data_IF_248307471573
#
_entry.id   IF_248307471573
#
_cell.length_a   1.000
_cell.length_b   1.000
_cell.length_c   1.000
_cell.angle_alpha   90.00
_cell.angle_beta   90.00
_cell.angle_gamma   90.00
#
_symmetry.space_group_name_H-M   'P 1'
#
loop_
_entity.id
_entity.type
_entity.pdbx_description
1 polymer ?
#
# COMPACT_ATOMS: atom_id res chain seq x y z
N UNK A 1 1.95 -13.66 15.61
CA UNK A 1 0.48 -13.70 15.47
C UNK A 1 0.15 -14.91 15.15
N UNK A 2 -1.33 -15.51 14.76
CA UNK A 2 -2.03 -16.55 14.60
C UNK A 2 -1.53 -16.67 12.86
N UNK A 3 -1.45 -17.32 12.33
CA UNK A 3 -1.25 -17.63 10.77
C UNK A 3 -2.76 -17.22 10.03
N UNK A 4 -3.56 -17.99 10.49
CA UNK A 4 -5.05 -17.74 10.17
C UNK A 4 -5.73 -16.70 10.29
N UNK A 5 -5.45 -15.66 11.50
CA UNK A 5 -5.77 -13.99 10.80
C UNK A 5 -4.80 -13.68 10.01
N UNK A 6 -3.82 -13.72 9.77
CA UNK A 6 -2.90 -12.70 8.88
C UNK A 6 -3.45 -13.74 7.44
N UNK A 7 -3.74 -14.82 7.20
CA UNK A 7 -4.30 -15.25 5.71
C UNK A 7 -5.93 -14.63 5.67
N UNK A 8 -6.91 -14.42 6.70
CA UNK A 8 -7.99 -13.49 6.95
C UNK A 8 -7.78 -11.95 6.46
N UNK A 9 -6.97 -11.61 6.66
CA UNK A 9 -6.46 -9.99 6.29
C UNK A 9 -6.02 -10.19 5.22
N UNK A 10 -4.95 -11.03 4.64
CA UNK A 10 -4.20 -10.96 3.14
C UNK A 10 -5.87 -11.29 2.40
N UNK A 11 -6.90 -12.28 2.00
CA UNK A 11 -7.94 -12.67 1.63
C UNK A 11 -8.89 -11.15 1.29
N UNK A 12 -8.89 -10.68 2.80
CA UNK A 12 -9.85 -9.80 2.61
C UNK A 12 -9.15 -8.35 1.67
N UNK A 13 -7.84 -8.08 1.97
CA UNK A 13 -7.71 -7.01 0.92
C UNK A 13 -7.34 -7.52 -0.01
N UNK A 14 -7.04 -8.93 -0.42
CA UNK A 14 -7.33 -9.04 -1.91
C UNK A 14 -8.58 -9.09 -2.92
N UNK A 15 -9.43 -9.54 -1.92
CA UNK A 15 -11.16 -9.89 -2.29
C UNK A 15 -11.62 -9.10 -2.51
N UNK A 16 -11.98 -8.42 -1.07
CA UNK A 16 -12.37 -6.72 -0.65
C UNK A 16 -11.39 -5.20 -0.93
N UNK A 17 -10.85 -5.51 -0.28
CA UNK A 17 -9.67 -4.01 -0.90
C UNK A 17 -9.23 -3.70 -2.10
N UNK A 18 -9.16 -4.94 -2.88
CA UNK A 18 -8.70 -4.68 -4.13
C UNK A 18 -9.53 -5.14 -4.86
N UNK A 19 -10.49 -5.95 -4.86
CA UNK A 19 -11.59 -6.57 -5.63
C UNK A 19 -11.30 -7.01 -6.68
N UNK A 20 -10.42 -8.10 -6.46
CA UNK A 20 -9.45 -8.89 -7.66
C UNK A 20 -10.72 -10.08 -8.11
N UNK A 21 -10.43 -9.68 -9.43
CA UNK A 21 -11.22 -10.82 -10.17
C UNK A 21 -10.19 -11.40 -11.19
N UNK A 22 -11.28 -12.63 -11.28
CA UNK A 22 -10.30 -13.85 -12.77
C UNK A 22 -10.24 -12.59 -13.57
N UNK A 23 -8.54 -12.90 -14.34
CA UNK A 23 -7.92 -12.58 -15.11
C UNK A 23 -7.32 -11.32 -14.74
N UNK A 24 -7.32 -10.77 -13.95
CA UNK A 24 -6.70 -9.25 -12.98
C UNK A 24 -5.04 -9.70 -13.16
N UNK A 25 -4.33 -8.60 -13.47
CA UNK A 25 -3.07 -8.57 -13.35
C UNK A 25 -3.21 -7.50 -11.81
N UNK A 26 -1.88 -7.76 -11.12
CA UNK A 26 -1.72 -6.99 -9.45
C UNK A 26 -0.01 -6.75 -9.43
N UNK A 27 -0.39 -6.02 -9.06
CA UNK A 27 1.36 -5.23 -8.49
C UNK A 27 0.96 -4.59 -7.21
N UNK A 28 1.69 -4.73 -5.87
CA UNK A 28 1.48 -5.01 -4.71
C UNK A 28 2.96 -4.32 -4.77
N UNK A 29 2.47 -2.83 -4.02
CA UNK A 29 4.25 -2.17 -3.37
C UNK A 29 4.14 -2.57 -1.84
N UNK A 30 5.16 -3.07 -1.72
CA UNK A 30 5.48 -3.23 -0.26
C UNK A 30 6.95 -3.04 0.33
N UNK A 31 7.18 -2.72 1.47
CA UNK A 31 8.36 -2.29 1.95
C UNK A 31 9.27 -3.83 2.50
N UNK A 32 10.56 -3.74 2.77
CA UNK A 32 11.44 -5.24 3.26
C UNK A 32 10.37 -5.88 4.73
N UNK A 33 9.74 -4.88 5.41
CA UNK A 33 9.70 -5.13 6.64
C UNK A 33 9.20 -6.52 7.24
N UNK A 34 7.91 -7.02 6.08
CA UNK A 34 7.11 -8.25 6.38
C UNK A 34 6.93 -9.09 4.92
N UNK A 35 8.12 -9.35 4.95
CA UNK A 35 8.06 -10.43 3.76
C UNK A 35 7.07 -11.80 3.53
N UNK A 36 6.91 -12.55 4.64
CA UNK A 36 6.06 -13.53 5.13
C UNK A 36 4.86 -13.35 4.90
N UNK A 37 4.50 -12.08 5.20
CA UNK A 37 2.79 -11.34 5.03
C UNK A 37 3.07 -11.49 3.50
N UNK A 38 3.77 -10.49 2.92
CA UNK A 38 3.72 -10.39 1.09
C UNK A 38 3.48 -11.79 0.85
N UNK A 39 3.68 -13.12 0.73
CA UNK A 39 3.78 -14.47 0.29
C UNK A 39 2.57 -14.61 0.36
N UNK A 40 1.66 -14.47 1.80
CA UNK A 40 0.75 -14.64 2.00
C UNK A 40 -0.67 -13.98 1.02
N UNK A 41 0.04 -12.48 1.21
CA UNK A 41 -1.18 -12.09 0.22
C UNK A 41 -1.04 -11.99 -1.42
N UNK A 42 0.19 -12.39 -1.70
CA UNK A 42 0.56 -13.05 -3.21
C UNK A 42 -0.29 -14.13 -3.64
N UNK A 43 -0.04 -15.48 -2.18
CA UNK A 43 -1.07 -16.31 -2.55
C UNK A 43 -2.84 -16.01 -2.39
N UNK A 44 -3.28 -15.21 -1.80
CA UNK A 44 -4.29 -14.96 -1.96
C UNK A 44 -5.04 -14.21 -2.84
N UNK A 45 -4.26 -12.95 -3.84
CA UNK A 45 -4.08 -12.48 -5.00
C UNK A 45 -4.58 -13.48 -5.84
N UNK A 46 -3.57 -14.87 -5.93
CA UNK A 46 -3.87 -16.16 -7.35
C UNK A 46 -5.20 -17.00 -7.06
N UNK A 47 -5.23 -17.24 -5.22
CA UNK A 47 -6.70 -17.67 -5.28
C UNK A 47 -8.01 -16.78 -5.54
N UNK A 48 -7.84 -15.39 -5.81
CA UNK A 48 -8.53 -14.53 -5.89
C UNK A 48 -9.16 -14.59 -7.53
N UNK A 49 -8.35 -15.35 -8.12
CA UNK A 49 -8.06 -15.74 -9.69
C UNK A 49 -7.10 -13.88 -10.48
N UNK A 50 -6.55 -13.67 -9.79
CA UNK A 50 -5.36 -12.57 -10.66
C UNK A 50 -4.88 -13.87 -11.56
N UNK A 51 -4.40 -13.54 -13.01
CA UNK A 51 -3.32 -14.27 -13.62
C UNK A 51 -1.75 -13.76 -13.75
N UNK A 52 -1.42 -12.97 -13.25
CA UNK A 52 -0.46 -12.11 -12.60
C UNK A 52 -0.12 -11.08 -11.24
N UNK A 53 0.57 -11.79 -10.72
CA UNK A 53 1.01 -11.22 -9.66
C UNK A 53 2.43 -9.84 -9.46
N UNK A 54 2.72 -8.85 -9.65
CA UNK A 54 4.06 -8.46 -9.13
C UNK A 54 4.11 -8.05 -7.98
N UNK A 55 5.52 -7.98 -7.36
CA UNK A 55 5.82 -6.88 -6.34
C UNK A 55 7.10 -5.93 -6.38
N UNK A 56 6.68 -4.84 -6.28
CA UNK A 56 7.37 -3.79 -6.27
C UNK A 56 7.94 -3.08 -4.77
N UNK A 57 9.12 -3.34 -4.70
CA UNK A 57 10.01 -3.24 -3.12
C UNK A 57 10.14 -1.70 -2.98
N UNK A 58 10.21 -0.82 -1.49
CA UNK A 58 10.65 0.26 -1.46
C UNK A 58 11.02 0.13 -0.21
N UNK A 59 12.33 0.87 -0.28
CA UNK A 59 13.36 1.17 1.37
C UNK A 59 13.71 2.49 1.59
N UNK A 60 12.77 3.14 2.71
CA UNK A 60 13.24 4.55 3.10
C UNK A 60 14.92 4.80 3.18
N UNK A 61 15.45 3.91 3.70
CA UNK A 61 17.01 4.19 4.10
C UNK A 61 18.00 4.06 2.56
N UNK A 62 17.29 3.71 1.30
CA UNK A 62 17.79 3.93 0.21
C UNK A 62 17.15 5.50 -0.07
N UNK A 63 16.27 5.85 -0.04
CA UNK A 63 15.71 7.25 -0.49
C UNK A 63 16.23 7.96 0.44
N UNK A 64 16.98 8.31 1.56
CA UNK A 64 17.44 9.19 2.42
C UNK A 64 19.21 9.07 1.40
N UNK A 65 19.48 7.65 0.99
CA UNK A 65 20.89 7.66 0.64
C UNK A 65 20.97 8.61 -0.87
N UNK A 66 19.89 8.40 -1.71
CA UNK A 66 19.25 9.23 -3.36
C UNK A 66 19.26 10.41 -2.96
N UNK A 67 18.60 10.93 -2.03
CA UNK A 67 18.49 12.24 -1.10
C UNK A 67 20.05 13.10 -0.78
N UNK A 68 20.92 11.97 -0.62
CA UNK A 68 21.94 12.45 -0.08
C UNK A 68 22.92 13.17 -1.10
N UNK A 69 22.78 11.84 -1.94
CA UNK A 69 23.91 11.93 -3.10
C UNK A 69 23.91 12.12 -4.52
N UNK A 70 22.60 12.09 -4.74
CA UNK A 70 22.28 12.62 -6.28
C UNK A 70 21.73 13.99 -6.20
N UNK A 71 22.37 14.72 -7.50
CA UNK A 71 21.98 16.02 -7.74
C UNK A 71 20.35 16.21 -7.56
N UNK A 72 19.79 17.13 -7.72
CA UNK A 72 18.77 17.99 -7.36
C UNK A 72 17.96 17.50 -9.03
N UNK A 73 18.59 17.91 -9.67
CA UNK A 73 18.06 17.53 -11.09
C UNK A 73 17.60 16.05 -11.40
N UNK A 74 18.85 15.24 -10.57
CA UNK A 74 18.71 13.87 -11.04
C UNK A 74 18.01 12.91 -10.40
N UNK A 75 17.94 13.57 -9.23
CA UNK A 75 16.73 12.66 -8.05
C UNK A 75 15.19 13.53 -8.38
N UNK A 76 15.36 14.60 -9.58
CA UNK A 76 14.27 15.34 -10.01
C UNK A 76 13.57 14.59 -11.35
N UNK A 77 14.43 13.78 -12.77
CA UNK A 77 14.41 13.32 -13.73
C UNK A 77 13.84 12.12 -13.35
N UNK A 78 12.50 11.74 -14.61
CA UNK A 78 11.88 10.69 -14.75
C UNK A 78 12.50 9.93 -15.64
N UNK A 79 13.37 8.76 -15.91
CA UNK A 79 14.14 8.19 -16.99
C UNK A 79 13.12 7.45 -18.04
N UNK A 80 13.49 7.48 -19.17
CA UNK A 80 12.22 6.93 -20.34
C UNK A 80 12.12 5.25 -19.56
N UNK A 81 12.46 4.48 -18.83
CA UNK A 81 11.63 3.63 -18.96
C UNK A 81 11.13 3.16 -17.11
N UNK A 82 10.91 4.79 -16.73
CA UNK A 82 10.14 4.76 -15.60
C UNK A 82 9.06 5.15 -16.44
N UNK A 83 8.89 6.51 -17.23
CA UNK A 83 7.86 6.62 -18.24
C UNK A 83 6.86 5.75 -19.24
N UNK A 84 7.74 4.41 -19.26
CA UNK A 84 7.29 2.98 -20.29
C UNK A 84 6.61 2.61 -18.98
N UNK A 85 7.16 2.30 -18.05
CA UNK A 85 6.39 1.34 -16.89
C UNK A 85 4.99 2.05 -16.54
N UNK A 86 5.04 3.20 -16.68
CA UNK A 86 4.05 4.11 -16.26
C UNK A 86 2.59 3.42 -17.21
N UNK A 87 3.60 4.23 -18.42
CA UNK A 87 2.87 3.96 -19.57
C UNK A 87 1.85 1.94 -19.55
N UNK A 88 2.53 1.29 -19.64
CA UNK A 88 2.16 0.16 -19.59
C UNK A 88 0.96 -0.41 -18.10
N UNK A 89 1.18 0.61 -16.92
CA UNK A 89 0.21 0.68 -16.17
C UNK A 89 -1.00 1.47 -16.35
N UNK A 90 -1.00 2.39 -17.45
CA UNK A 90 -2.20 2.99 -18.11
C UNK A 90 -2.83 1.93 -18.87
N UNK A 91 -1.62 1.30 -19.86
CA UNK A 91 -2.30 0.67 -20.72
C UNK A 91 -3.55 -0.86 -20.16
N UNK A 92 -2.76 -1.29 -19.73
CA UNK A 92 -3.48 -2.74 -18.50
C UNK A 92 -4.12 -2.10 -17.13
N UNK A 93 -3.95 -1.17 -16.65
CA UNK A 93 -4.53 -0.80 -15.68
C UNK A 93 -4.74 -1.89 -14.74
N UNK A 94 -3.54 -2.56 -14.04
CA UNK A 94 -3.33 -3.47 -12.98
C UNK A 94 -4.07 -3.35 -11.59
N UNK A 95 -4.73 -4.15 -10.80
CA UNK A 95 -5.05 -3.84 -9.68
C UNK A 95 -3.97 -3.63 -8.43
N UNK A 96 -4.26 -2.33 -8.31
CA UNK A 96 -2.48 -2.21 -7.22
C UNK A 96 -2.67 -2.05 -5.60
N UNK A 97 -2.22 -2.84 -4.96
CA UNK A 97 -1.64 -3.11 -3.61
C UNK A 97 -0.99 -2.33 -3.00
N UNK A 98 -1.10 -1.50 -2.50
CA UNK A 98 -0.03 -0.13 -1.50
C UNK A 98 -0.07 -0.73 0.40
N UNK A 99 0.98 -1.89 0.14
CA UNK A 99 0.93 -2.40 1.90
C UNK A 99 1.78 -1.35 2.50
N UNK A 100 1.90 -0.40 3.58
CA UNK A 100 2.38 0.47 4.28
C UNK A 100 2.89 -0.32 5.39
N UNK A 101 4.25 0.26 5.69
CA UNK A 101 5.13 -0.51 7.03
C UNK A 101 6.06 0.85 7.62
N UNK A 102 5.90 2.17 6.54
CA UNK A 102 6.80 2.79 6.72
C UNK A 102 7.20 3.36 8.51
N UNK A 103 8.49 3.70 8.46
CA UNK A 103 8.84 4.37 9.42
C UNK A 103 8.47 5.78 9.69
N UNK A 104 7.59 6.51 10.25
CA UNK A 104 7.04 7.73 10.17
C UNK A 104 8.08 8.74 10.80
N UNK A 105 9.66 8.43 11.25
CA UNK A 105 10.73 9.23 11.14
C UNK A 105 11.81 8.84 9.93
N UNK A 106 10.98 8.14 8.97
CA UNK A 106 12.01 7.11 8.15
C UNK A 106 12.60 8.82 7.40
N UNK A 107 12.29 9.38 7.07
CA UNK A 107 13.04 10.28 6.28
C UNK A 107 13.72 11.59 7.21
N UNK A 108 14.18 11.59 8.53
CA UNK A 108 14.77 12.55 9.60
C UNK A 108 16.05 12.94 8.99
N UNK A 109 16.10 13.79 8.59
CA UNK A 109 17.37 14.42 8.50
C UNK A 109 18.06 14.58 6.98
N UNK A 110 16.61 14.30 6.01
CA UNK A 110 16.99 14.64 4.37
C UNK A 110 17.05 16.04 4.26
N UNK A 111 17.23 16.36 3.32
CA UNK A 111 17.14 17.87 2.88
C UNK A 111 15.65 18.05 2.21
N UNK A 112 15.19 18.54 2.89
CA UNK A 112 13.69 18.73 2.75
C UNK A 112 13.50 19.24 1.12
N UNK A 113 14.16 20.07 0.91
CA UNK A 113 13.94 21.40 -0.40
C UNK A 113 14.93 20.75 -1.42
N UNK A 114 15.29 19.91 -1.52
CA UNK A 114 15.50 19.50 -2.55
C UNK A 114 15.18 18.50 -2.90
N UNK A 115 14.43 17.24 -1.95
CA UNK A 115 13.73 16.48 -2.01
C UNK A 115 12.55 16.75 -2.41
N UNK A 116 11.98 17.83 -2.15
CA UNK A 116 10.35 18.73 -3.06
C UNK A 116 10.75 19.15 -3.40
N UNK A 117 11.88 19.74 -4.53
CA UNK A 117 11.49 20.16 -5.49
C UNK A 117 12.16 19.10 -6.23
N UNK A 118 13.22 17.74 -6.08
CA UNK A 118 13.11 16.82 -7.27
C UNK A 118 11.52 15.98 -7.35
N UNK A 119 10.67 16.02 -6.62
CA UNK A 119 9.30 15.25 -6.34
C UNK A 119 8.29 16.16 -7.53
N UNK A 120 8.42 17.93 -7.11
CA UNK A 120 7.53 18.24 -8.26
C UNK A 120 8.01 18.45 -9.08
N UNK A 121 9.50 18.38 -9.99
CA UNK A 121 10.29 17.78 -11.14
C UNK A 121 9.53 16.23 -11.86
N UNK A 122 9.82 15.71 -11.28
CA UNK A 122 8.94 14.28 -11.48
C UNK A 122 7.93 14.29 -11.63
N UNK A 123 6.68 15.22 -10.63
CA UNK A 123 5.75 15.12 -11.14
C UNK A 123 4.79 15.89 -11.67
N UNK A 124 5.25 16.41 -12.85
CA UNK A 124 5.04 17.33 -14.23
C UNK A 124 4.98 16.19 -15.11
N UNK A 125 6.05 14.68 -15.24
CA UNK A 125 5.25 13.73 -16.09
C UNK A 125 4.83 12.53 -15.80
N UNK A 126 4.78 12.39 -14.22
CA UNK A 126 4.28 11.20 -13.56
C UNK A 126 2.45 11.65 -13.66
N UNK A 127 2.21 13.19 -13.38
CA UNK A 127 0.95 13.41 -13.16
C UNK A 127 -0.43 13.40 -14.31
N UNK A 128 0.16 13.32 -15.74
CA UNK A 128 -0.61 13.15 -16.46
C UNK A 128 -0.90 11.58 -16.82
N UNK A 129 0.01 10.67 -16.84
CA UNK A 129 0.14 9.26 -17.00
C UNK A 129 -1.11 9.09 -15.34
N UNK A 130 -0.89 9.47 -14.25
CA UNK A 130 -1.60 9.01 -13.54
C UNK A 130 -3.38 9.38 -13.69
N UNK A 131 -3.29 10.80 -13.93
CA UNK A 131 -4.45 10.93 -14.40
C UNK A 131 -5.57 10.48 -14.92
N UNK A 132 -5.17 9.80 -16.74
CA UNK A 132 -5.57 8.86 -17.45
C UNK A 132 -5.89 7.64 -17.04
N UNK A 133 -5.19 7.16 -15.54
CA UNK A 133 -5.89 6.10 -14.49
C UNK A 133 -6.98 6.31 -13.86
N UNK A 134 -7.00 7.45 -13.41
CA UNK A 134 -7.67 8.25 -12.34
C UNK A 134 -9.48 7.50 -12.44
N UNK A 135 -9.69 6.74 -11.10
CA UNK A 135 -11.24 6.19 -10.92
C UNK A 135 -11.07 5.47 -11.96
N UNK A 136 -10.28 4.61 -12.93
CA UNK A 136 -10.46 3.75 -13.80
C UNK A 136 -9.60 1.89 -13.62
N UNK A 137 -8.65 2.11 -12.55
CA UNK A 137 -8.16 0.99 -11.70
C UNK A 137 -8.49 0.60 -10.52
N UNK A 138 -8.45 -0.84 -10.05
CA UNK A 138 -8.70 -0.90 -8.31
C UNK A 138 -7.57 -0.77 -7.85
N UNK A 139 -7.57 -0.40 -6.58
CA UNK A 139 -6.78 -0.06 -5.77
C UNK A 139 -7.07 -0.48 -3.93
N UNK A 140 -5.99 -0.50 -3.25
CA UNK A 140 -6.57 -0.98 -1.87
C UNK A 140 -4.87 -0.40 -1.58
N UNK A 141 -5.50 0.53 -0.48
CA UNK A 141 -4.07 0.95 0.73
C UNK A 141 -4.18 0.00 2.12
N UNK A 142 -3.49 -0.55 2.30
CA UNK A 142 -3.40 -1.42 3.63
C UNK A 142 -1.96 -1.32 4.29
N UNK A 143 -2.34 -1.72 5.48
CA UNK A 143 -1.35 -1.13 6.34
C UNK A 143 -0.35 -2.80 7.03
N UNK A 144 0.53 -2.84 7.32
CA UNK A 144 1.09 -4.26 7.97
C UNK A 144 2.74 -3.56 9.46
N UNK A 145 2.47 -4.10 10.27
CA UNK A 145 3.58 -3.29 11.23
C UNK A 145 5.14 -3.34 10.58
N UNK A 146 5.65 -2.32 10.56
CA UNK A 146 7.00 -1.96 10.28
C UNK A 146 7.68 -1.89 11.99
N UNK A 147 8.72 -2.58 12.11
CA UNK A 147 9.19 -2.59 13.45
C UNK A 147 9.32 -1.17 14.21
N UNK A 148 10.02 -0.43 13.21
CA UNK A 148 10.27 0.94 13.94
C UNK A 148 8.95 1.86 14.16
N UNK A 149 7.86 1.82 13.16
CA UNK A 149 6.44 1.90 13.34
C UNK A 149 5.83 1.78 14.66
N UNK A 150 6.16 0.51 14.78
CA UNK A 150 5.46 -0.43 15.96
C UNK A 150 6.07 0.24 17.21
N UNK A 151 7.26 0.31 17.30
CA UNK A 151 8.02 1.28 18.33
C UNK A 151 8.07 2.77 18.57
N UNK A 152 7.44 3.49 17.86
CA UNK A 152 6.90 4.61 17.80
C UNK A 152 5.43 4.89 18.42
N UNK A 153 4.57 3.75 17.82
CA UNK A 153 3.23 3.85 18.62
C UNK A 153 3.13 3.22 20.07
N UNK A 154 3.86 2.38 20.49
CA UNK A 154 4.15 1.91 21.96
C UNK A 154 5.30 1.56 21.90
N UNK A 155 5.64 3.48 22.43
CA UNK A 155 6.69 3.36 23.61
C UNK A 155 7.16 2.60 24.81
N UNK A 156 7.98 2.40 25.37
CA UNK A 156 8.51 1.57 26.55
C UNK A 156 8.28 0.08 26.35
N UNK A 157 7.55 -0.59 25.20
CA UNK A 157 7.52 -1.71 25.29
C UNK A 157 8.48 -2.76 24.64
N UNK A 158 8.90 -4.14 24.35
CA UNK A 158 9.77 -4.81 23.70
C UNK A 158 9.45 -4.56 22.52
N UNK A 159 10.56 -4.60 21.32
CA UNK A 159 10.06 -4.39 19.76
C UNK A 159 8.68 -5.62 19.48
N UNK A 160 9.47 -7.00 19.71
CA UNK A 160 8.14 -7.76 19.31
C UNK A 160 6.65 -7.64 20.22
N UNK A 161 6.56 -6.88 21.38
CA UNK A 161 5.37 -6.75 21.93
C UNK A 161 4.95 -5.50 21.28
N UNK A 162 5.20 -4.58 21.04
CA UNK A 162 4.97 -3.64 20.01
C UNK A 162 4.21 -3.55 18.48
N UNK A 163 5.21 -4.79 17.76
CA UNK A 163 4.50 -5.21 16.89
C UNK A 163 2.98 -6.35 17.19
N UNK A 164 3.42 -6.99 17.92
CA UNK A 164 2.00 -7.58 18.42
C UNK A 164 0.74 -6.35 18.75
N UNK A 165 1.30 -5.84 19.34
CA UNK A 165 -0.08 -4.62 19.45
C UNK A 165 -0.78 -3.88 18.50
N UNK A 166 0.45 -3.69 17.45
CA UNK A 166 0.27 -3.09 16.10
C UNK A 166 -0.55 -3.73 15.12
N UNK A 167 -0.30 -4.97 15.53
CA UNK A 167 -0.80 -5.86 14.45
C UNK A 167 -2.68 -6.55 15.15
N UNK A 168 -2.89 -6.08 16.11
CA UNK A 168 -4.14 -6.24 16.93
C UNK A 168 -4.89 -5.13 16.23
N UNK A 169 -4.26 -3.85 16.70
CA UNK A 169 -4.96 -2.22 16.25
C UNK A 169 -4.93 -2.71 15.10
N UNK A 170 -4.28 -2.98 13.53
CA UNK A 170 -4.43 -3.05 12.31
C UNK A 170 -5.81 -4.03 12.10
N UNK A 171 -5.97 -5.41 13.13
CA UNK A 171 -6.73 -6.37 12.58
C UNK A 171 -8.21 -6.10 13.28
N UNK A 172 -8.21 -5.34 14.51
CA UNK A 172 -9.42 -4.68 15.09
C UNK A 172 -10.41 -3.54 14.08
N UNK A 173 -9.21 -2.66 13.24
CA UNK A 173 -9.72 -1.68 12.63
C UNK A 173 -10.08 -2.02 11.55
N UNK A 174 -9.03 -3.03 10.84
CA UNK A 174 -10.18 -3.78 9.74
C UNK A 174 -10.53 -5.12 9.62
N UNK A 175 -11.25 -4.96 10.62
CA UNK A 175 -12.67 -6.42 11.30
C UNK A 175 -12.37 -7.42 10.88
N UNK A 176 -10.75 -7.95 11.34
CA UNK A 176 -10.58 -9.28 10.70
C UNK A 176 -10.41 -10.15 12.31
N UNK A 177 -12.15 -10.63 11.73
CA UNK A 177 -13.33 -11.15 12.25
C UNK A 177 -13.16 -12.56 11.99
N UNK A 178 -14.07 -13.48 12.62
CA UNK A 178 -14.53 -14.95 11.79
C UNK A 178 -14.84 -15.01 10.75
N UNK A 179 -15.76 -13.88 9.83
CA UNK A 179 -16.06 -13.67 9.11
C UNK A 179 -15.95 -11.89 8.03
N UNK A 180 -14.67 -12.07 7.58
CA UNK A 180 -14.26 -10.12 7.50
C UNK A 180 -14.78 -9.59 6.44
N UNK A 181 -15.11 -10.41 5.41
CA UNK A 181 -15.92 -10.02 4.13
C UNK A 181 -17.33 -9.77 4.22
N UNK A 182 -17.94 -10.82 5.54
CA UNK A 182 -19.41 -10.15 5.51
C UNK A 182 -19.18 -8.52 6.48
N UNK A 183 -18.36 -8.64 7.24
CA UNK A 183 -18.28 -7.49 7.79
C UNK A 183 -18.11 -6.08 7.73
N UNK A 184 -17.24 -6.72 6.28
CA UNK A 184 -17.05 -4.94 5.54
C UNK A 184 -18.19 -4.81 4.50
N UNK A 185 -18.77 -5.80 3.89
CA UNK A 185 -20.16 -5.61 3.33
C UNK A 185 -21.42 -4.92 4.10
N UNK A 186 -21.22 -5.46 5.31
CA UNK A 186 -22.47 -4.74 6.40
C UNK A 186 -21.59 -3.05 6.04
N UNK A 187 -20.33 -2.95 6.93
CA UNK A 187 -20.13 -1.87 6.65
C UNK A 187 -20.21 -0.83 5.84
N UNK A 188 -19.75 -1.36 4.55
CA UNK A 188 -20.08 -0.64 3.38
C UNK A 188 -21.47 -0.31 2.80
N UNK A 189 -22.46 -1.16 3.50
CA UNK A 189 -23.85 -0.84 3.41
C UNK A 189 -24.23 0.45 4.29
N UNK A 190 -23.78 0.58 5.49
CA UNK A 190 -24.29 1.08 6.39
C UNK A 190 -23.39 2.85 6.21
N UNK A 191 -22.26 2.70 5.49
CA UNK A 191 -21.99 3.90 4.85
C UNK A 191 -22.60 4.64 3.84
N UNK A 192 -22.95 3.78 3.12
CA UNK A 192 -23.61 4.04 1.49
C UNK A 192 -24.81 4.70 2.00
N UNK A 193 -25.45 4.21 2.92
CA UNK A 193 -26.84 4.45 3.70
C UNK A 193 -26.82 5.99 3.88
N UNK A 194 -25.85 6.24 4.92
CA UNK A 194 -25.94 7.71 5.42
C UNK A 194 -25.37 8.63 4.19
N UNK A 195 -24.70 8.18 3.03
CA UNK A 195 -24.18 8.75 2.07
C UNK A 195 -25.53 9.41 0.92
N UNK A 196 -25.87 8.24 0.79
CA UNK A 196 -27.67 8.41 0.11
C UNK A 196 -28.41 9.51 0.99
N UNK A 197 -28.26 9.30 2.53
CA UNK A 197 -28.88 10.29 2.98
C UNK A 197 -28.65 12.10 2.59
N UNK A 198 -27.08 12.25 2.89
CA UNK A 198 -26.69 13.11 2.85
C UNK A 198 -26.45 14.22 1.71
N UNK A 199 -27.01 13.29 0.26
CA UNK A 199 -27.34 13.35 -0.89
C UNK A 199 -28.79 13.64 -0.93
N UNK A 200 -29.58 13.51 -0.30
CA UNK A 200 -30.90 13.87 -0.33
C UNK A 200 -31.65 14.74 0.37
N UNK A 201 -30.85 15.68 1.22
CA UNK A 201 -31.40 17.00 1.60
C UNK A 201 -30.52 18.27 1.09
#
# INVERSE_FOLDING_TARGET
>A
MKKTELKKYASLIARTGAGITKGDEVIIQAELDQPEFVEILVTECYKAGAKKVAVEWSHQPLQKLHVRYRTQKVLGTVEDWEVAKLRHRVDRLPAMIYLLSEDPDGLKGINQEKNSKAMQSRFKVIKPLRDEMENKYKWCIAAVPGKKWAKKMFPGVSSYRAMEMLWQAIFDTCRVTDDPIAEWDRHNKDLADRCEHLNSI
#
